data_IF_112911696785
#
_entry.id   IF_112911696785
#
_cell.length_a   1.000
_cell.length_b   1.000
_cell.length_c   1.000
_cell.angle_alpha   90.00
_cell.angle_beta   90.00
_cell.angle_gamma   90.00
#
_symmetry.space_group_name_H-M   'P 1'
#
loop_
_entity.id
_entity.type
_entity.pdbx_description
1 polymer ?
#
# COMPACT_ATOMS: atom_id res chain seq x y z
N UNK A 1 -14.99 -15.73 -54.63
CA UNK A 1 -16.01 -16.51 -53.64
C UNK A 1 -15.18 -16.08 -52.21
N UNK A 2 -16.15 -15.30 -52.01
CA UNK A 2 -15.97 -14.24 -50.78
C UNK A 2 -17.14 -15.14 -49.79
N UNK A 3 -16.46 -15.90 -48.84
CA UNK A 3 -17.39 -16.25 -47.84
C UNK A 3 -17.32 -15.24 -46.19
N UNK A 4 -18.08 -14.67 -46.37
CA UNK A 4 -18.52 -13.86 -44.89
C UNK A 4 -18.85 -15.11 -43.75
N UNK A 5 -17.98 -15.24 -42.90
CA UNK A 5 -18.35 -15.59 -41.42
C UNK A 5 -19.18 -14.79 -40.85
N UNK A 6 -20.17 -15.24 -40.59
CA UNK A 6 -21.38 -14.58 -39.54
C UNK A 6 -20.55 -14.57 -38.43
N UNK A 7 -20.48 -13.54 -37.23
CA UNK A 7 -20.19 -14.09 -36.05
C UNK A 7 -21.27 -13.99 -35.04
N UNK A 8 -21.19 -15.29 -35.03
CA UNK A 8 -22.66 -15.38 -33.81
C UNK A 8 -22.68 -14.45 -32.64
N UNK A 9 -23.03 -13.08 -32.63
CA UNK A 9 -23.06 -12.93 -31.67
C UNK A 9 -24.02 -13.18 -30.84
N UNK A 10 -23.55 -13.77 -29.50
CA UNK A 10 -23.99 -14.07 -28.22
C UNK A 10 -24.72 -13.50 -27.44
N UNK A 11 -25.88 -13.08 -27.66
CA UNK A 11 -27.11 -12.26 -26.46
C UNK A 11 -26.25 -12.66 -25.02
N UNK A 12 -25.60 -11.31 -24.55
CA UNK A 12 -25.36 -11.50 -23.07
C UNK A 12 -26.51 -12.27 -22.20
N UNK A 13 -26.09 -12.96 -21.13
CA UNK A 13 -27.34 -13.66 -20.47
C UNK A 13 -28.11 -13.06 -19.79
N UNK A 14 -29.35 -13.27 -19.50
CA UNK A 14 -30.34 -12.21 -19.03
C UNK A 14 -29.76 -12.13 -17.55
N UNK A 15 -29.55 -11.03 -16.73
CA UNK A 15 -29.81 -10.48 -15.83
C UNK A 15 -30.53 -10.69 -15.02
N UNK A 16 -30.38 -12.10 -14.48
CA UNK A 16 -31.31 -12.38 -13.28
C UNK A 16 -31.74 -11.31 -12.18
N UNK A 17 -33.20 -10.54 -11.96
CA UNK A 17 -33.64 -9.93 -11.65
C UNK A 17 -33.56 -10.80 -9.58
N UNK A 18 -32.28 -10.19 -9.26
CA UNK A 18 -32.28 -10.48 -7.83
C UNK A 18 -33.26 -9.86 -6.88
N UNK A 19 -33.44 -11.42 -6.29
CA UNK A 19 -35.02 -11.28 -5.31
C UNK A 19 -34.92 -10.78 -4.40
N UNK A 20 -36.01 -10.23 -3.53
CA UNK A 20 -35.83 -8.63 -2.52
C UNK A 20 -35.10 -8.84 -1.35
N UNK A 21 -35.40 -10.40 -0.94
CA UNK A 21 -34.22 -10.57 -0.08
C UNK A 21 -32.69 -10.68 -0.67
N UNK A 22 -32.14 -10.72 -1.68
CA UNK A 22 -31.02 -10.71 -2.18
C UNK A 22 -30.58 -9.06 -2.50
N UNK A 23 -31.49 -8.50 -2.46
CA UNK A 23 -31.33 -6.82 -2.92
C UNK A 23 -31.02 -5.89 -1.35
N UNK A 24 -31.93 -6.89 -0.33
CA UNK A 24 -32.13 -6.14 0.76
C UNK A 24 -30.47 -6.58 1.84
N UNK A 25 -30.37 -7.69 1.36
CA UNK A 25 -28.45 -8.57 1.53
C UNK A 25 -27.81 -7.43 1.17
N UNK A 26 -27.76 -7.48 -0.41
CA UNK A 26 -26.70 -6.42 -1.16
C UNK A 26 -26.77 -4.95 -0.38
N UNK A 27 -27.75 -4.16 0.35
CA UNK A 27 -28.12 -3.06 0.70
C UNK A 27 -27.61 -2.87 2.03
N UNK A 28 -28.10 -4.12 2.80
CA UNK A 28 -27.34 -3.98 4.38
C UNK A 28 -25.99 -4.45 4.63
N UNK A 29 -25.18 -5.53 3.45
CA UNK A 29 -24.22 -6.15 4.25
C UNK A 29 -23.73 -6.55 2.56
N UNK A 30 -22.86 -5.11 1.66
CA UNK A 30 -22.80 -5.38 0.87
C UNK A 30 -21.41 -6.51 0.38
N UNK A 31 -20.47 -6.30 1.60
CA UNK A 31 -19.68 -6.98 1.42
C UNK A 31 -19.28 -8.26 2.05
N UNK A 32 -20.11 -8.86 2.13
CA UNK A 32 -20.36 -10.33 3.14
C UNK A 32 -20.70 -11.32 2.36
N UNK A 33 -20.29 -12.36 2.03
CA UNK A 33 -20.75 -13.75 0.86
C UNK A 33 -21.88 -14.55 2.16
N UNK A 34 -22.69 -15.58 1.48
CA UNK A 34 -23.49 -16.57 2.20
C UNK A 34 -23.09 -17.27 3.68
N UNK A 35 -21.51 -17.26 3.90
CA UNK A 35 -20.68 -18.55 4.82
C UNK A 35 -20.73 -17.11 5.69
N UNK A 36 -19.62 -15.61 5.29
CA UNK A 36 -19.51 -14.54 6.39
C UNK A 36 -20.90 -14.36 7.26
N UNK A 37 -21.90 -14.04 5.92
CA UNK A 37 -23.71 -13.84 6.96
C UNK A 37 -23.77 -14.92 7.97
N UNK A 38 -24.12 -16.20 7.50
CA UNK A 38 -24.30 -17.50 8.22
C UNK A 38 -23.61 -17.17 10.03
N UNK A 39 -22.37 -16.59 9.30
CA UNK A 39 -21.45 -17.03 10.95
C UNK A 39 -21.40 -15.41 11.48
N UNK A 40 -21.98 -14.19 10.72
CA UNK A 40 -22.17 -12.83 11.44
C UNK A 40 -23.81 -12.88 12.16
N UNK A 41 -24.62 -13.52 11.50
CA UNK A 41 -26.00 -13.64 12.45
C UNK A 41 -25.80 -14.85 13.72
N UNK A 42 -24.75 -15.94 13.88
CA UNK A 42 -24.53 -16.40 14.41
C UNK A 42 -23.94 -16.07 15.62
N UNK A 43 -22.91 -15.34 15.48
CA UNK A 43 -22.51 -14.50 16.47
C UNK A 43 -23.21 -13.57 17.07
N UNK A 44 -24.35 -12.88 16.38
CA UNK A 44 -25.33 -12.34 17.04
C UNK A 44 -25.96 -13.03 17.64
N UNK A 45 -26.55 -13.68 17.46
CA UNK A 45 -28.00 -14.94 18.10
C UNK A 45 -26.99 -15.19 19.54
N UNK A 46 -25.78 -15.98 19.95
CA UNK A 46 -25.52 -16.45 20.38
C UNK A 46 -24.33 -15.14 21.59
N UNK A 47 -24.21 -14.09 20.80
CA UNK A 47 -23.90 -13.30 21.76
C UNK A 47 -24.69 -12.25 22.50
N UNK A 48 -25.68 -11.86 21.60
CA UNK A 48 -27.11 -11.29 22.21
C UNK A 48 -27.52 -12.34 23.41
N UNK A 49 -27.76 -13.60 23.17
CA UNK A 49 -28.13 -14.25 24.18
C UNK A 49 -26.97 -14.28 25.66
N UNK A 50 -26.20 -14.20 25.57
CA UNK A 50 -25.51 -14.25 26.40
C UNK A 50 -25.14 -13.27 27.15
N UNK A 51 -24.96 -11.96 26.42
CA UNK A 51 -25.04 -10.69 27.25
C UNK A 51 -26.77 -10.38 27.80
N UNK A 52 -27.92 -10.92 27.60
CA UNK A 52 -28.84 -10.95 27.61
C UNK A 52 -29.07 -11.92 29.25
N UNK A 53 -28.82 -13.36 28.97
CA UNK A 53 -28.44 -13.90 30.23
C UNK A 53 -27.66 -13.35 31.82
N UNK A 54 -26.34 -12.55 30.91
CA UNK A 54 -26.06 -12.05 32.00
C UNK A 54 -26.63 -10.65 32.22
N UNK A 55 -27.42 -9.73 31.64
CA UNK A 55 -28.22 -9.10 32.77
C UNK A 55 -29.00 -9.65 33.16
N UNK A 56 -29.82 -10.43 33.07
CA UNK A 56 -30.82 -11.30 34.17
C UNK A 56 -30.18 -11.73 34.94
N UNK A 57 -29.05 -12.53 35.55
CA UNK A 57 -27.88 -12.76 36.33
C UNK A 57 -27.83 -11.72 37.39
N UNK A 58 -27.11 -10.42 36.67
CA UNK A 58 -27.06 -9.53 37.15
C UNK A 58 -28.26 -8.33 38.00
N UNK A 59 -29.53 -8.39 37.70
CA UNK A 59 -30.43 -8.00 38.01
C UNK A 59 -31.00 -8.72 38.92
N UNK A 60 -30.43 -10.24 39.74
CA UNK A 60 -31.05 -10.61 40.95
C UNK A 60 -29.80 -9.96 41.85
N UNK A 61 -28.60 -9.14 41.55
CA UNK A 61 -27.97 -8.38 42.53
C UNK A 61 -28.69 -7.30 43.46
N UNK A 62 -28.07 -7.21 44.97
CA UNK A 62 -28.09 -6.18 45.81
C UNK A 62 -28.16 -4.73 44.83
N UNK A 63 -28.48 -3.72 45.10
CA UNK A 63 -28.45 -2.46 44.41
C UNK A 63 -26.98 -1.99 44.66
N UNK A 64 -26.48 -1.71 45.53
CA UNK A 64 -24.89 -1.84 46.12
C UNK A 64 -24.09 -2.15 45.08
N UNK A 65 -24.46 -3.46 44.46
CA UNK A 65 -23.27 -4.36 43.68
C UNK A 65 -23.29 -3.70 42.26
N UNK A 66 -25.20 -3.44 41.64
CA UNK A 66 -24.96 -2.73 40.62
C UNK A 66 -24.53 -1.20 40.42
N UNK A 67 -24.14 -0.33 41.45
CA UNK A 67 -24.15 1.06 41.04
C UNK A 67 -22.09 0.63 41.33
N UNK A 68 -21.70 -0.36 42.35
CA UNK A 68 -20.32 -0.64 41.99
C UNK A 68 -20.03 -1.19 40.23
N UNK A 69 -21.07 -2.44 39.49
CA UNK A 69 -20.87 -2.85 38.31
C UNK A 69 -21.34 -1.63 37.40
N UNK A 70 -22.21 -1.02 37.65
CA UNK A 70 -22.20 0.82 36.63
C UNK A 70 -21.47 1.32 36.29
N UNK A 71 -20.53 1.44 37.97
CA UNK A 71 -19.28 2.84 37.96
C UNK A 71 -17.95 2.24 37.23
N UNK A 72 -17.91 0.76 37.27
CA UNK A 72 -16.72 0.09 36.62
C UNK A 72 -16.99 0.11 34.82
N UNK A 73 -18.68 -0.37 34.62
CA UNK A 73 -19.04 -0.48 32.94
C UNK A 73 -18.18 1.20 32.68
N UNK A 74 -18.83 2.08 33.28
CA UNK A 74 -19.10 3.54 32.68
C UNK A 74 -17.52 3.53 32.66
N UNK A 75 -16.52 3.10 33.64
CA UNK A 75 -14.76 3.38 33.50
C UNK A 75 -14.21 2.61 32.24
N UNK A 76 -14.89 1.38 32.04
CA UNK A 76 -14.33 1.09 30.67
C UNK A 76 -14.67 1.50 29.59
N UNK A 77 -16.37 1.64 29.16
CA UNK A 77 -16.78 2.68 28.35
C UNK A 77 -15.62 4.21 27.93
N UNK A 78 -15.69 5.17 29.20
CA UNK A 78 -14.79 6.11 29.20
C UNK A 78 -13.22 5.78 28.69
N UNK A 79 -12.88 5.27 29.15
CA UNK A 79 -11.32 4.50 28.73
C UNK A 79 -11.47 4.17 26.93
N UNK A 80 -12.41 3.89 26.43
CA UNK A 80 -12.56 2.96 25.13
C UNK A 80 -12.65 4.57 24.19
N UNK A 81 -13.18 5.47 25.16
CA UNK A 81 -12.64 6.96 24.18
C UNK A 81 -11.39 7.43 23.88
N UNK A 82 -10.73 6.60 24.65
CA UNK A 82 -8.62 6.37 24.37
C UNK A 82 -8.15 5.63 24.14
N UNK A 83 -8.88 5.24 22.81
CA UNK A 83 -7.45 4.12 22.10
C UNK A 83 -6.24 4.16 21.85
N UNK A 84 -5.57 3.33 22.48
CA UNK A 84 -4.08 3.09 22.20
C UNK A 84 -3.84 2.74 20.58
N UNK A 85 -3.51 3.07 19.65
CA UNK A 85 -2.89 2.48 18.47
C UNK A 85 -1.83 2.24 18.39
N UNK A 86 -1.47 0.53 18.35
CA UNK A 86 -0.18 0.02 18.27
C UNK A 86 0.79 0.27 17.24
N UNK A 87 1.59 0.95 16.87
CA UNK A 87 2.07 1.50 15.78
C UNK A 87 2.80 0.29 14.55
N UNK A 88 2.32 0.36 13.55
CA UNK A 88 2.73 -0.89 12.33
C UNK A 88 1.25 -1.56 12.38
N UNK A 89 0.65 -1.42 13.12
CA UNK A 89 -0.74 -2.06 13.26
C UNK A 89 -2.13 -1.91 13.42
N UNK A 90 -3.34 -2.27 12.91
CA UNK A 90 -4.60 -1.55 12.41
C UNK A 90 -5.32 -1.60 13.81
N UNK A 91 -4.54 -2.76 14.31
CA UNK A 91 -4.66 -3.11 16.11
C UNK A 91 -4.82 -1.72 16.83
N UNK A 92 -5.85 -1.69 17.81
CA UNK A 92 -6.45 -0.94 18.57
C UNK A 92 -6.29 -1.43 20.15
N UNK A 93 -5.50 -1.18 21.29
CA UNK A 93 -5.59 -1.27 22.46
C UNK A 93 -6.15 -0.90 23.01
N UNK A 94 -7.42 -1.35 24.07
CA UNK A 94 -8.27 -0.76 25.48
C UNK A 94 -7.41 -0.50 26.17
N UNK A 95 -7.58 0.11 27.18
CA UNK A 95 -7.08 -0.05 28.55
C UNK A 95 -8.09 -0.51 29.73
N UNK A 96 -9.65 -0.14 28.91
CA UNK A 96 -10.84 -0.71 29.80
C UNK A 96 -10.70 -1.93 29.97
N UNK A 97 -10.27 -2.76 29.35
CA UNK A 97 -9.56 -4.47 29.64
C UNK A 97 -9.25 -4.36 31.48
N UNK A 98 -8.86 -3.35 31.91
CA UNK A 98 -8.49 -3.53 33.49
C UNK A 98 -9.50 -3.84 34.30
N UNK A 99 -10.33 -2.62 33.64
CA UNK A 99 -12.12 -2.30 34.38
C UNK A 99 -13.01 -3.62 34.20
N UNK A 100 -12.79 -4.12 32.82
CA UNK A 100 -13.36 -5.30 32.32
C UNK A 100 -13.03 -6.45 33.42
N UNK A 101 -11.94 -6.82 33.51
CA UNK A 101 -11.05 -7.86 34.28
C UNK A 101 -11.51 -7.87 35.92
N UNK A 102 -11.35 -6.36 36.04
CA UNK A 102 -11.18 -5.90 37.66
C UNK A 102 -13.12 -6.63 37.80
N UNK A 103 -14.03 -6.40 37.22
CA UNK A 103 -15.21 -6.79 37.32
C UNK A 103 -15.34 -7.70 37.20
N UNK A 104 -15.11 -8.46 36.52
CA UNK A 104 -15.14 -10.24 36.68
C UNK A 104 -14.32 -10.70 37.52
N UNK A 105 -13.73 -10.20 38.02
CA UNK A 105 -12.85 -10.94 39.53
C UNK A 105 -13.67 -10.76 40.81
N UNK A 106 -14.30 -8.95 41.08
CA UNK A 106 -15.53 -8.59 41.87
C UNK A 106 -16.58 -9.07 42.11
N UNK A 107 -17.27 -9.28 40.74
CA UNK A 107 -18.91 -9.31 40.19
C UNK A 107 -19.47 -10.76 39.76
N UNK A 108 -17.98 -11.39 39.06
CA UNK A 108 -18.43 -12.72 38.30
C UNK A 108 -18.23 -12.40 36.58
N UNK A 109 -18.48 -13.36 36.11
CA UNK A 109 -18.43 -13.96 34.49
C UNK A 109 -19.19 -12.78 34.12
N UNK A 110 -20.47 -12.68 34.35
CA UNK A 110 -21.68 -11.74 34.09
C UNK A 110 -21.82 -10.90 33.88
N UNK A 111 -20.89 -9.88 34.98
CA UNK A 111 -20.25 -8.39 34.97
C UNK A 111 -19.11 -8.50 33.66
N UNK A 112 -18.44 -9.29 33.70
CA UNK A 112 -17.23 -9.22 32.53
C UNK A 112 -17.81 -9.11 31.57
N UNK A 113 -18.52 -10.17 31.02
CA UNK A 113 -19.53 -10.01 29.98
C UNK A 113 -20.21 -8.75 29.61
N UNK A 114 -21.03 -8.36 30.29
CA UNK A 114 -21.45 -6.99 30.22
C UNK A 114 -20.99 -5.66 29.89
N UNK A 115 -19.68 -6.05 30.90
CA UNK A 115 -18.70 -4.86 30.48
C UNK A 115 -17.98 -4.43 29.33
N UNK A 116 -17.29 -5.90 29.02
CA UNK A 116 -17.21 -6.16 27.66
C UNK A 116 -17.34 -5.96 26.23
N UNK A 117 -18.93 -6.36 26.58
CA UNK A 117 -19.68 -5.84 24.61
C UNK A 117 -20.07 -4.43 25.12
N UNK A 118 -20.26 -3.52 26.21
CA UNK A 118 -21.14 -2.37 25.86
C UNK A 118 -19.48 -1.65 25.34
N UNK A 119 -18.21 -1.79 25.80
CA UNK A 119 -16.81 -1.11 25.87
C UNK A 119 -16.94 -1.58 23.87
N UNK A 120 -16.89 -2.61 23.88
CA UNK A 120 -16.16 -2.79 22.35
C UNK A 120 -17.28 -2.42 21.66
N UNK A 121 -18.95 -2.30 22.13
CA UNK A 121 -19.99 -1.29 21.18
C UNK A 121 -19.37 0.22 21.30
N UNK A 122 -18.76 0.63 21.72
CA UNK A 122 -18.54 2.21 22.25
C UNK A 122 -17.17 2.64 21.26
N UNK A 123 -16.03 1.56 21.63
CA UNK A 123 -15.27 1.33 20.86
C UNK A 123 -15.11 1.47 19.71
N UNK A 124 -16.45 0.74 18.89
CA UNK A 124 -16.31 0.28 17.47
C UNK A 124 -17.22 1.08 16.74
N UNK A 125 -18.15 1.91 18.09
CA UNK A 125 -18.90 3.05 16.97
C UNK A 125 -17.72 4.17 17.29
N UNK A 126 -17.16 4.83 17.61
CA UNK A 126 -15.92 5.77 17.15
C UNK A 126 -15.10 4.76 15.91
N UNK A 127 -14.79 3.82 15.68
CA UNK A 127 -13.71 3.08 15.24
C UNK A 127 -14.00 2.80 13.88
N UNK A 128 -15.43 3.15 13.51
CA UNK A 128 -16.08 2.77 12.25
C UNK A 128 -17.57 3.36 11.97
N UNK A 129 -17.82 3.28 10.96
CA UNK A 129 -19.61 3.83 10.50
C UNK A 129 -19.95 2.80 10.03
N UNK A 130 -19.85 1.35 10.00
CA UNK A 130 -20.65 0.33 9.73
C UNK A 130 -21.24 -0.44 10.66
N UNK A 131 -22.47 -0.58 10.88
CA UNK A 131 -23.38 -1.34 12.03
C UNK A 131 -23.33 -2.44 12.02
N UNK A 132 -22.57 -3.30 11.29
CA UNK A 132 -22.53 -4.80 11.28
C UNK A 132 -21.39 -5.18 11.82
N UNK A 133 -20.24 -4.24 11.71
CA UNK A 133 -19.08 -4.21 12.40
C UNK A 133 -19.06 -4.09 14.19
N UNK A 134 -20.14 -2.89 14.02
CA UNK A 134 -20.70 -2.00 15.68
C UNK A 134 -21.06 -3.15 16.05
N UNK A 135 -22.12 -3.93 16.07
CA UNK A 135 -22.52 -5.14 16.61
C UNK A 135 -22.30 -6.19 16.74
N UNK A 136 -21.10 -6.66 15.53
CA UNK A 136 -20.49 -7.59 15.16
C UNK A 136 -19.35 -7.97 16.27
N UNK A 137 -18.83 -6.86 16.81
CA UNK A 137 -17.41 -6.30 17.74
C UNK A 137 -18.48 -6.44 19.38
N UNK A 138 -19.05 -5.84 19.41
CA UNK A 138 -20.23 -6.22 21.03
C UNK A 138 -20.72 -7.89 21.30
N UNK A 139 -20.94 -8.16 20.11
CA UNK A 139 -21.19 -9.77 20.33
C UNK A 139 -20.34 -10.57 20.01
N UNK A 140 -19.01 -10.56 19.99
CA UNK A 140 -17.85 -11.64 19.72
C UNK A 140 -17.63 -11.06 20.75
N UNK A 141 -17.41 -9.98 21.77
CA UNK A 141 -17.01 -9.68 22.83
C UNK A 141 -17.25 -10.41 23.80
N UNK A 142 -18.83 -10.28 23.61
CA UNK A 142 -19.70 -10.88 25.20
C UNK A 142 -19.34 -12.22 24.58
N UNK A 143 -19.91 -13.07 23.65
CA UNK A 143 -18.83 -14.92 23.32
C UNK A 143 -17.84 -15.00 24.11
N UNK A 144 -16.48 -13.92 23.71
CA UNK A 144 -15.06 -14.51 24.18
C UNK A 144 -15.39 -14.28 25.68
N UNK A 145 -15.80 -13.27 26.46
CA UNK A 145 -15.60 -12.96 27.49
C UNK A 145 -16.48 -13.75 28.47
N UNK A 146 -17.85 -13.99 27.84
CA UNK A 146 -18.76 -15.31 28.33
C UNK A 146 -18.30 -16.77 29.11
N UNK A 147 -17.29 -17.01 27.76
CA UNK A 147 -16.77 -18.18 27.85
C UNK A 147 -15.03 -18.17 28.63
N UNK A 148 -14.39 -17.54 28.02
CA UNK A 148 -13.20 -17.73 28.83
C UNK A 148 -13.38 -16.74 30.10
N UNK A 149 -14.42 -16.14 30.82
CA UNK A 149 -14.66 -15.83 32.44
C UNK A 149 -15.44 -16.89 32.86
N UNK A 150 -16.27 -17.75 32.58
CA UNK A 150 -16.68 -19.35 33.08
C UNK A 150 -15.60 -19.76 33.29
N UNK A 151 -14.76 -20.22 32.82
CA UNK A 151 -13.69 -20.94 32.55
C UNK A 151 -12.59 -20.51 33.65
N UNK A 152 -12.31 -18.92 33.71
CA UNK A 152 -11.77 -18.27 34.81
C UNK A 152 -12.33 -18.77 35.95
N UNK A 153 -13.31 -18.71 36.31
CA UNK A 153 -14.19 -18.60 37.44
C UNK A 153 -13.94 -19.89 38.31
N UNK A 154 -14.29 -21.11 36.84
CA UNK A 154 -14.28 -22.46 37.77
C UNK A 154 -13.00 -22.59 37.73
N UNK A 155 -12.01 -22.55 37.13
CA UNK A 155 -10.33 -22.71 37.43
C UNK A 155 -10.05 -21.90 38.66
N UNK A 156 -10.78 -20.36 39.45
CA UNK A 156 -10.55 -20.45 40.60
C UNK A 156 -11.27 -20.97 41.56
N UNK A 157 -12.13 -21.25 41.55
CA UNK A 157 -12.91 -22.47 42.38
C UNK A 157 -12.40 -23.88 42.60
N UNK A 158 -11.81 -24.20 41.31
CA UNK A 158 -11.01 -25.58 41.19
C UNK A 158 -9.96 -25.49 42.50
N UNK A 159 -9.23 -24.65 42.14
CA UNK A 159 -8.13 -24.33 42.59
C UNK A 159 -7.93 -23.80 44.36
N UNK A 160 -8.84 -23.16 44.79
CA UNK A 160 -8.95 -22.19 46.02
C UNK A 160 -7.87 -21.48 45.53
N UNK A 161 -8.32 -20.33 44.68
CA UNK A 161 -7.03 -19.56 44.81
C UNK A 161 -7.81 -18.52 45.48
N UNK A 162 -6.89 -18.37 46.51
CA UNK A 162 -7.87 -16.68 47.51
C UNK A 162 -6.44 -15.79 47.23
N UNK A 163 -7.24 -14.42 47.39
CA UNK A 163 -6.45 -13.37 47.54
C UNK A 163 -5.55 -13.03 48.30
N UNK A 164 -6.02 -13.96 49.69
CA UNK A 164 -4.76 -13.02 50.94
C UNK A 164 -3.69 -14.39 50.78
N UNK A 165 -3.71 -15.84 50.67
CA UNK A 165 -2.39 -16.81 50.77
C UNK A 165 -2.09 -17.12 49.42
N UNK A 166 -2.43 -17.17 48.07
CA UNK A 166 -2.35 -17.61 47.22
C UNK A 166 -2.19 -16.00 45.54
N UNK A 167 -1.82 -15.27 45.88
CA UNK A 167 -1.66 -14.19 45.28
C UNK A 167 -0.72 -13.93 43.84
N UNK A 168 -0.05 -14.66 44.28
CA UNK A 168 1.38 -14.60 42.83
C UNK A 168 0.78 -15.56 42.09
N UNK A 169 0.02 -16.79 42.32
CA UNK A 169 -0.72 -18.25 41.77
C UNK A 169 -2.06 -17.34 41.00
N UNK A 170 -2.62 -16.34 41.89
CA UNK A 170 -3.96 -15.89 41.34
C UNK A 170 -3.89 -14.84 39.91
N UNK A 171 -2.91 -14.49 39.83
CA UNK A 171 -2.20 -13.20 39.28
C UNK A 171 -1.86 -13.98 38.34
N UNK A 172 -0.94 -15.15 38.35
CA UNK A 172 -0.48 -15.89 37.07
C UNK A 172 -1.87 -16.29 36.04
N UNK A 173 -2.74 -16.99 36.76
CA UNK A 173 -3.59 -17.68 36.48
C UNK A 173 -4.77 -16.47 35.44
N UNK A 174 -4.88 -15.19 36.12
CA UNK A 174 -5.62 -14.18 35.51
C UNK A 174 -4.63 -13.60 34.25
N UNK A 175 -3.45 -13.81 34.76
CA UNK A 175 -2.64 -13.33 33.25
C UNK A 175 -2.90 -13.91 31.82
N UNK A 176 -2.60 -15.81 31.88
CA UNK A 176 -3.46 -16.52 31.63
C UNK A 176 -4.44 -16.41 30.65
N UNK A 177 -5.23 -15.85 31.62
CA UNK A 177 -6.83 -15.64 30.89
C UNK A 177 -7.09 -14.51 30.25
N UNK A 178 -6.31 -13.71 30.25
CA UNK A 178 -6.24 -12.15 30.10
C UNK A 178 -5.65 -12.81 28.34
N UNK A 179 -4.22 -13.08 28.13
CA UNK A 179 -3.95 -13.89 26.66
C UNK A 179 -4.94 -14.66 26.20
N UNK A 180 -5.64 -15.56 26.87
CA UNK A 180 -6.35 -16.56 26.37
C UNK A 180 -7.98 -15.90 25.48
N UNK A 181 -8.49 -14.74 26.52
CA UNK A 181 -9.26 -13.96 26.39
C UNK A 181 -9.62 -13.52 24.91
N UNK A 182 -8.44 -12.67 24.92
CA UNK A 182 -7.64 -11.79 23.84
C UNK A 182 -7.52 -12.84 22.80
N UNK A 183 -7.18 -13.94 22.68
CA UNK A 183 -6.81 -15.11 21.69
C UNK A 183 -8.14 -15.62 20.73
N UNK A 184 -9.14 -15.83 21.97
CA UNK A 184 -10.69 -15.91 21.73
C UNK A 184 -11.12 -14.94 20.94
N UNK A 185 -11.15 -13.64 21.41
CA UNK A 185 -11.77 -12.67 20.76
C UNK A 185 -11.06 -12.23 19.66
N UNK A 186 -9.92 -12.50 19.25
CA UNK A 186 -9.03 -11.96 17.88
C UNK A 186 -9.36 -13.42 17.07
N UNK A 187 -9.60 -14.80 17.82
CA UNK A 187 -9.62 -15.53 16.45
C UNK A 187 -11.22 -15.38 16.01
N UNK A 188 -12.26 -15.16 16.91
CA UNK A 188 -13.49 -15.23 16.53
C UNK A 188 -13.57 -13.72 15.07
N UNK A 189 -13.28 -12.47 15.75
CA UNK A 189 -13.15 -11.27 14.70
C UNK A 189 -12.41 -11.88 13.61
N UNK A 190 -11.28 -12.53 13.43
CA UNK A 190 -10.69 -12.88 12.09
C UNK A 190 -11.21 -13.77 11.27
N UNK A 191 -11.99 -14.72 11.90
CA UNK A 191 -12.76 -15.45 11.51
C UNK A 191 -13.91 -14.81 10.32
N UNK A 192 -14.78 -13.87 10.70
CA UNK A 192 -15.51 -12.75 10.06
C UNK A 192 -14.53 -12.08 8.73
N UNK A 193 -13.19 -12.07 9.06
CA UNK A 193 -12.13 -11.24 7.98
C UNK A 193 -12.11 -12.79 6.91
N UNK A 194 -11.49 -13.86 7.03
CA UNK A 194 -11.06 -14.86 6.49
C UNK A 194 -12.50 -15.08 5.40
N UNK A 195 -13.76 -15.03 6.08
CA UNK A 195 -14.87 -15.70 5.37
C UNK A 195 -15.31 -14.36 4.50
N UNK A 196 -14.94 -13.42 4.78
CA UNK A 196 -15.61 -12.35 3.80
C UNK A 196 -14.29 -11.96 2.84
N UNK A 197 -13.08 -12.36 3.08
CA UNK A 197 -11.82 -12.43 2.05
C UNK A 197 -11.88 -13.67 1.22
N UNK A 198 -12.31 -14.70 1.61
CA UNK A 198 -12.25 -16.17 1.07
C UNK A 198 -11.23 -16.26 1.11
N UNK A 199 -9.89 -15.82 1.29
CA UNK A 199 -8.54 -16.51 1.70
C UNK A 199 -8.32 -16.39 3.26
N UNK A 200 -6.99 -17.69 3.26
CA UNK A 200 -6.51 -17.68 4.25
C UNK A 200 -5.36 -16.89 4.99
N UNK A 201 -5.99 -16.65 6.47
CA UNK A 201 -4.96 -16.24 7.23
C UNK A 201 -3.83 -16.43 6.97
N UNK A 202 -3.33 -15.09 6.72
CA UNK A 202 -1.35 -15.15 7.19
C UNK A 202 -1.04 -15.08 8.51
N UNK A 203 0.00 -16.46 8.65
CA UNK A 203 -0.30 -17.03 9.95
C UNK A 203 1.02 -16.08 10.50
N UNK A 204 1.78 -15.32 9.64
CA UNK A 204 3.05 -15.18 10.17
C UNK A 204 2.61 -13.46 11.16
N UNK A 205 1.60 -12.66 10.33
CA UNK A 205 1.20 -11.64 10.62
C UNK A 205 -0.18 -11.86 12.01
N UNK A 206 -0.68 -12.78 11.96
CA UNK A 206 -1.46 -13.17 12.77
C UNK A 206 -0.32 -13.13 14.62
N UNK A 207 -0.01 -14.20 14.15
CA UNK A 207 1.51 -14.47 15.41
C UNK A 207 1.67 -13.28 15.76
N UNK A 208 2.55 -12.33 15.06
CA UNK A 208 3.09 -11.10 15.43
C UNK A 208 2.19 -9.75 16.09
N UNK A 209 0.78 -9.97 15.68
CA UNK A 209 -0.04 -9.45 16.24
C UNK A 209 -0.86 -9.82 17.64
N UNK A 210 -0.60 -10.88 17.64
CA UNK A 210 -1.20 -11.82 18.64
C UNK A 210 0.00 -11.80 19.75
N UNK A 211 1.49 -12.40 19.50
CA UNK A 211 2.34 -11.80 20.66
C UNK A 211 2.55 -10.42 21.46
N UNK A 212 2.38 -9.74 20.91
CA UNK A 212 2.45 -7.83 21.39
C UNK A 212 1.19 -7.52 22.08
N UNK A 213 0.06 -7.55 21.41
CA UNK A 213 -1.17 -7.61 21.46
C UNK A 213 -1.72 -8.62 22.70
N UNK A 214 -1.45 -10.10 22.43
CA UNK A 214 -1.61 -10.72 23.82
C UNK A 214 -0.84 -10.52 25.38
N UNK A 215 0.20 -9.66 24.75
CA UNK A 215 0.91 -9.60 26.03
C UNK A 215 0.83 -8.52 26.74
N UNK A 216 -0.03 -7.35 25.97
CA UNK A 216 -0.67 -6.17 27.03
C UNK A 216 -1.70 -6.88 27.20
N UNK A 217 -2.46 -7.33 26.76
CA UNK A 217 -3.71 -7.97 27.75
C UNK A 217 -3.70 -8.82 28.88
N UNK A 218 -2.41 -9.66 28.84
CA UNK A 218 -2.36 -10.12 29.91
C UNK A 218 -1.51 -9.02 31.19
N UNK A 219 -0.49 -8.10 30.74
CA UNK A 219 -0.64 -6.88 31.64
C UNK A 219 -1.56 -6.07 32.44
N UNK A 220 -2.45 -5.95 31.10
CA UNK A 220 -3.90 -5.39 31.87
C UNK A 220 -4.40 -5.97 32.85
N UNK A 221 -4.86 -7.46 32.45
CA UNK A 221 -5.15 -8.55 33.52
C UNK A 221 -4.54 -8.28 34.62
N UNK A 222 -3.37 -8.92 34.63
CA UNK A 222 -1.66 -8.68 35.97
C UNK A 222 -2.72 -7.63 36.85
N UNK A 223 -2.52 -6.34 36.27
CA UNK A 223 -3.32 -5.05 37.02
C UNK A 223 -4.11 -5.30 37.56
N UNK A 224 -5.73 -5.88 37.05
CA UNK A 224 -6.54 -5.86 37.38
C UNK A 224 -6.61 -7.14 38.35
N UNK A 225 -5.92 -7.60 38.58
CA UNK A 225 -5.64 -8.61 39.26
C UNK A 225 -5.59 -8.21 40.94
N UNK A 226 -4.14 -7.41 41.02
CA UNK A 226 -3.47 -6.76 41.72
C UNK A 226 -4.12 -6.09 42.29
N UNK A 227 -5.39 -4.95 41.24
CA UNK A 227 -6.59 -4.18 41.75
C UNK A 227 -7.56 -4.73 42.92
N UNK A 228 -7.38 -6.00 41.91
CA UNK A 228 -8.24 -6.95 43.16
C UNK A 228 -8.32 -7.73 44.56
N UNK A 229 -6.90 -7.72 44.42
CA UNK A 229 -6.35 -8.44 45.74
C UNK A 229 -6.44 -6.89 46.53
N UNK A 230 -5.77 -6.31 45.90
CA UNK A 230 -5.94 -4.76 46.89
C UNK A 230 -6.95 -4.71 47.28
N UNK A 231 -7.94 -4.52 46.56
CA UNK A 231 -9.52 -4.09 47.37
C UNK A 231 -10.25 -5.11 48.40
N UNK A 232 -9.61 -6.29 48.15
CA UNK A 232 -9.71 -7.64 49.44
C UNK A 232 -9.13 -6.86 50.13
N UNK A 233 -7.78 -7.05 50.09
CA UNK A 233 -7.28 -6.67 51.86
C UNK A 233 -7.44 -5.46 52.28
N UNK A 234 -7.77 -4.68 51.45
CA UNK A 234 -7.58 -2.90 52.13
C UNK A 234 -8.68 -1.92 51.90
N UNK A 235 -9.54 -2.86 50.95
CA UNK A 235 -11.38 -2.51 50.90
C UNK A 235 -10.89 -1.15 49.80
N UNK A 236 -12.47 -0.83 48.99
CA UNK A 236 -12.37 -0.13 47.99
C UNK A 236 -11.86 1.43 48.17
N UNK A 237 -11.78 1.93 49.42
CA UNK A 237 -11.04 3.07 49.53
C UNK A 237 -9.62 3.10 48.50
N UNK A 238 -8.86 2.07 48.51
CA UNK A 238 -7.51 2.29 47.85
C UNK A 238 -7.53 2.07 46.93
N UNK A 239 -8.66 1.69 45.46
CA UNK A 239 -8.88 0.98 44.67
C UNK A 239 -9.55 2.81 43.60
N UNK A 240 -10.03 3.24 44.59
CA UNK A 240 -10.64 4.97 44.19
C UNK A 240 -9.33 6.19 44.42
N UNK A 241 -8.68 5.57 45.29
CA UNK A 241 -7.14 6.39 45.52
C UNK A 241 -6.03 6.13 44.39
N UNK A 242 -6.20 4.91 43.99
CA UNK A 242 -5.17 4.51 42.35
C UNK A 242 -5.85 5.10 41.24
N UNK A 243 -7.06 5.48 40.92
CA UNK A 243 -7.71 6.00 39.72
C UNK A 243 -6.97 6.72 39.17
N UNK A 244 -6.89 8.31 40.43
CA UNK A 244 -6.35 9.33 39.22
C UNK A 244 -4.72 9.18 38.82
N UNK A 245 -3.67 7.71 39.86
CA UNK A 245 -2.54 7.87 39.05
C UNK A 245 -3.06 6.69 37.84
N UNK A 246 -3.72 5.91 37.73
CA UNK A 246 -4.01 5.15 36.72
C UNK A 246 -4.64 6.20 35.38
N UNK A 247 -5.31 7.34 35.43
CA UNK A 247 -5.78 8.33 34.83
C UNK A 247 -4.49 9.18 34.30
N UNK A 248 -3.58 9.47 35.25
CA UNK A 248 -2.81 10.22 34.62
C UNK A 248 -1.51 9.31 33.63
N UNK A 249 -1.04 8.11 34.56
CA UNK A 249 -0.60 7.17 33.13
C UNK A 249 -1.45 6.96 32.09
N UNK A 250 -1.93 6.72 32.09
CA UNK A 250 -3.09 6.79 30.73
C UNK A 250 -2.93 8.03 30.06
N UNK A 251 -3.17 8.80 30.23
CA UNK A 251 -3.27 10.15 30.12
C UNK A 251 -1.28 10.60 29.26
N UNK A 252 -0.93 10.40 29.78
CA UNK A 252 0.76 10.34 29.48
C UNK A 252 0.82 9.59 28.20
N UNK A 253 0.40 8.60 28.35
CA UNK A 253 0.45 6.83 27.35
C UNK A 253 -0.09 7.41 26.22
N UNK A 254 -1.53 7.88 26.34
CA UNK A 254 -2.60 8.46 24.84
C UNK A 254 -1.59 9.85 24.59
N UNK A 255 -1.48 10.68 25.41
CA UNK A 255 -0.25 11.84 24.70
C UNK A 255 1.07 11.43 23.90
N UNK A 256 1.76 10.57 24.86
CA UNK A 256 3.19 9.89 24.16
C UNK A 256 2.64 9.03 22.30
N UNK A 257 1.94 8.21 22.37
CA UNK A 257 1.05 7.69 21.53
C UNK A 257 0.97 8.73 20.46
N UNK A 258 0.08 9.79 20.71
CA UNK A 258 -0.30 10.91 19.33
C UNK A 258 0.80 11.47 19.06
N UNK A 259 2.04 11.76 19.89
CA UNK A 259 3.14 12.22 19.33
C UNK A 259 3.97 11.45 18.82
N UNK A 260 4.05 10.27 18.64
CA UNK A 260 4.84 9.55 17.76
C UNK A 260 3.88 9.52 16.22
N UNK A 261 2.67 9.17 16.04
CA UNK A 261 1.65 9.36 14.83
C UNK A 261 1.91 10.68 14.41
N UNK A 262 1.90 11.34 14.70
CA UNK A 262 2.40 13.00 14.54
C UNK A 262 3.56 13.36 13.59
N UNK A 263 4.65 12.56 14.27
CA UNK A 263 6.26 12.23 13.88
C UNK A 263 6.03 11.37 12.96
N UNK A 264 5.37 9.93 12.90
CA UNK A 264 5.46 9.56 11.73
C UNK A 264 4.64 10.25 10.54
N UNK A 265 3.59 10.73 10.63
CA UNK A 265 3.10 11.22 9.75
C UNK A 265 4.28 12.70 9.11
N UNK A 266 4.51 13.36 9.71
CA UNK A 266 5.81 14.49 9.65
C UNK A 266 6.32 13.96 8.43
N UNK A 267 7.30 12.63 9.07
CA UNK A 267 8.48 11.97 8.08
C UNK A 267 7.70 11.48 6.69
N UNK A 268 6.50 10.78 6.87
CA UNK A 268 5.64 10.38 5.40
C UNK A 268 5.87 11.93 5.17
N UNK A 269 4.92 12.85 5.05
CA UNK A 269 5.02 14.56 4.42
C UNK A 269 6.21 14.81 3.71
N UNK A 270 7.36 14.69 4.63
CA UNK A 270 9.20 15.11 3.84
C UNK A 270 9.21 13.93 2.89
N UNK A 271 8.96 12.55 3.27
CA UNK A 271 9.37 11.90 2.29
C UNK A 271 8.52 11.97 1.08
N UNK A 272 7.30 12.28 1.05
CA UNK A 272 6.33 12.60 -0.07
C UNK A 272 7.17 14.03 -0.43
N UNK A 273 7.20 15.19 -0.01
CA UNK A 273 7.79 16.12 -0.57
C UNK A 273 9.43 15.61 -1.92
N UNK A 274 9.91 15.55 -0.76
CA UNK A 274 11.23 14.88 -1.65
C UNK A 274 11.38 14.13 -2.97
N UNK A 275 10.57 13.37 -2.56
CA UNK A 275 10.04 12.66 -3.79
C UNK A 275 9.75 13.36 -4.70
N UNK A 276 8.64 14.11 -4.76
CA UNK A 276 8.10 15.20 -5.83
C UNK A 276 9.06 15.97 -6.39
N UNK A 277 10.02 16.62 -5.39
CA UNK A 277 11.13 17.58 -6.24
C UNK A 277 12.07 16.25 -6.84
N UNK A 278 12.18 15.23 -6.64
CA UNK A 278 13.58 14.44 -7.25
C UNK A 278 12.75 14.36 -9.03
N UNK A 279 11.45 13.73 -8.62
CA UNK A 279 10.40 13.75 -9.84
C UNK A 279 10.71 14.77 -10.70
N UNK A 280 9.94 16.31 -10.40
CA UNK A 280 10.64 17.23 -11.20
C UNK A 280 11.64 17.77 -11.33
N UNK A 281 13.11 17.49 -10.84
CA UNK A 281 14.25 17.81 -11.26
C UNK A 281 14.78 16.73 -12.40
N UNK A 282 14.11 15.58 -12.15
CA UNK A 282 13.99 14.68 -13.36
C UNK A 282 13.53 14.93 -14.55
N UNK A 283 12.14 15.49 -14.28
CA UNK A 283 10.98 15.65 -15.71
C UNK A 283 12.19 17.27 -16.68
N UNK A 284 12.45 18.04 -15.74
CA UNK A 284 13.20 19.42 -15.72
C UNK A 284 14.46 18.92 -16.86
N UNK A 285 15.28 18.04 -16.16
CA UNK A 285 16.50 17.65 -16.81
C UNK A 285 16.26 16.78 -18.66
N UNK A 286 15.15 16.04 -18.29
CA UNK A 286 15.06 15.04 -19.90
C UNK A 286 14.05 16.62 -20.49
N UNK A 287 13.67 18.20 -20.31
CA UNK A 287 13.08 18.69 -21.01
C UNK A 287 14.12 19.45 -21.72
N UNK A 288 15.63 19.57 -20.85
CA UNK A 288 16.44 20.45 -21.35
C UNK A 288 17.49 19.39 -22.35
N UNK A 289 17.27 18.11 -22.03
CA UNK A 289 18.12 17.23 -23.42
C UNK A 289 17.32 16.97 -24.15
N UNK A 290 16.15 16.85 -24.30
CA UNK A 290 15.10 17.20 -25.48
C UNK A 290 15.26 18.40 -26.39
N UNK A 291 15.44 19.76 -25.57
CA UNK A 291 15.31 21.13 -25.98
C UNK A 291 17.03 21.09 -27.15
N UNK A 292 18.19 20.51 -26.08
CA UNK A 292 19.57 20.21 -26.74
C UNK A 292 19.47 19.70 -28.26
N UNK A 293 18.93 18.42 -28.15
CA UNK A 293 18.54 17.53 -29.10
C UNK A 293 17.89 18.20 -30.33
N UNK A 294 17.22 18.74 -29.98
CA UNK A 294 16.28 19.46 -30.90
C UNK A 294 16.98 20.86 -31.66
N UNK A 295 17.89 21.64 -31.19
CA UNK A 295 18.96 22.85 -31.35
C UNK A 295 20.42 22.14 -32.47
N UNK A 296 20.47 20.91 -31.72
CA UNK A 296 21.72 20.16 -32.85
C UNK A 296 20.88 19.49 -33.78
N UNK A 297 19.74 19.29 -33.97
CA UNK A 297 19.05 18.75 -35.47
C UNK A 297 18.97 19.90 -35.93
N UNK A 298 18.60 21.03 -35.63
CA UNK A 298 18.77 22.62 -36.43
C UNK A 298 19.65 22.67 -36.86
N UNK A 299 20.66 22.55 -35.97
CA UNK A 299 22.16 23.52 -36.29
C UNK A 299 23.05 22.22 -37.93
N UNK A 300 22.22 21.17 -37.42
CA UNK A 300 22.84 20.22 -38.74
C UNK A 300 22.03 20.38 -39.78
N UNK A 301 20.87 20.55 -39.85
CA UNK A 301 20.14 20.94 -40.68
C UNK A 301 20.39 22.26 -41.78
N UNK A 302 20.38 23.22 -40.74
CA UNK A 302 21.36 24.48 -41.41
C UNK A 302 22.63 24.25 -41.91
N UNK A 303 23.48 23.57 -41.51
CA UNK A 303 24.61 23.39 -41.94
C UNK A 303 24.77 22.30 -43.10
N UNK A 304 23.95 21.58 -43.09
CA UNK A 304 23.72 20.58 -44.95
C UNK A 304 23.23 21.39 -45.83
N UNK A 305 21.90 22.52 -45.76
CA UNK A 305 21.28 23.36 -46.46
C UNK A 305 22.63 24.29 -46.90
N UNK A 306 23.49 24.78 -46.25
CA UNK A 306 24.18 25.85 -46.52
C UNK A 306 25.29 25.20 -47.59
N UNK A 307 25.88 24.11 -47.18
CA UNK A 307 26.94 23.20 -47.37
C UNK A 307 25.89 22.85 -49.31
N UNK A 308 24.71 22.30 -49.55
CA UNK A 308 24.14 21.90 -50.33
C UNK A 308 23.83 23.00 -50.88
N UNK A 309 23.52 24.41 -50.85
CA UNK A 309 23.56 25.62 -51.61
C UNK A 309 24.41 25.96 -52.07
N UNK A 310 25.80 26.14 -51.51
CA UNK A 310 26.98 26.29 -51.94
C UNK A 310 27.85 25.48 -52.60
N UNK A 311 27.50 24.07 -52.98
CA UNK A 311 27.61 23.03 -53.91
C UNK A 311 26.77 23.37 -55.07
N UNK A 312 25.39 23.54 -54.96
CA UNK A 312 24.67 23.65 -56.25
C UNK A 312 24.87 24.88 -57.12
N UNK A 313 24.92 25.92 -56.10
CA UNK A 313 25.27 27.25 -57.14
C UNK A 313 26.65 27.77 -56.92
N UNK A 314 27.73 26.60 -56.65
CA UNK A 314 29.24 27.14 -57.25
C UNK A 314 29.59 27.08 -58.47
N UNK A 315 30.17 28.06 -58.72
CA UNK A 315 30.85 28.38 -60.44
C UNK A 315 31.96 27.90 -61.00
N UNK A 316 32.37 26.41 -60.00
CA UNK A 316 33.56 25.96 -60.30
C UNK A 316 32.65 24.20 -60.22
N UNK A 317 33.06 23.19 -60.77
CA UNK A 317 32.52 22.31 -60.93
C UNK A 317 33.14 21.25 -59.64
N UNK A 318 32.05 20.74 -59.32
CA UNK A 318 32.19 20.00 -57.82
C UNK A 318 32.08 18.77 -57.96
N UNK A 319 32.12 17.38 -57.18
CA UNK A 319 31.98 16.63 -56.65
C UNK A 319 32.35 15.52 -55.47
N UNK A 320 31.57 15.06 -54.98
CA UNK A 320 31.55 14.19 -54.16
C UNK A 320 32.07 12.59 -54.19
N UNK A 321 33.43 12.38 -53.89
CA UNK A 321 33.60 10.90 -54.47
C UNK A 321 33.95 10.20 -53.41
N UNK A 322 33.40 8.64 -53.43
CA UNK A 322 33.77 8.40 -52.10
C UNK A 322 35.15 7.69 -52.31
N UNK A 323 35.67 6.75 -51.31
CA UNK A 323 36.94 5.97 -51.45
C UNK A 323 37.15 5.08 -52.17
N UNK A 324 36.12 4.69 -52.99
CA UNK A 324 36.26 3.83 -54.08
C UNK A 324 36.39 4.56 -55.40
N UNK A 325 36.53 5.55 -55.29
CA UNK A 325 36.72 6.46 -56.46
C UNK A 325 35.15 6.41 -57.20
N UNK A 326 34.05 5.99 -56.75
CA UNK A 326 32.52 6.42 -57.39
C UNK A 326 32.16 7.80 -56.94
N UNK A 327 31.58 8.55 -57.81
CA UNK A 327 30.72 9.80 -57.86
C UNK A 327 29.76 9.65 -57.16
N UNK A 328 29.42 10.11 -56.09
CA UNK A 328 27.98 10.37 -55.26
C UNK A 328 27.04 11.23 -55.44
N UNK A 329 27.86 12.34 -55.96
CA UNK A 329 27.14 13.78 -55.92
C UNK A 329 27.91 14.56 -57.09
N UNK A 330 27.49 15.21 -58.02
CA UNK A 330 28.33 16.20 -59.01
C UNK A 330 27.16 17.37 -59.03
N UNK A 331 28.15 18.56 -58.52
CA UNK A 331 26.81 19.81 -58.84
C UNK A 331 27.03 20.26 -60.41
N UNK A 332 26.27 20.97 -60.73
CA UNK A 332 25.55 21.68 -62.16
C UNK A 332 26.62 22.14 -63.03
N UNK A 333 27.49 22.83 -62.05
CA UNK A 333 28.62 23.70 -62.84
C UNK A 333 29.68 22.17 -63.58
N UNK A 334 29.85 21.21 -62.82
CA UNK A 334 30.67 20.00 -63.06
C UNK A 334 29.90 19.18 -64.35
N UNK A 335 28.62 19.22 -64.33
CA UNK A 335 27.49 18.68 -65.44
C UNK A 335 28.12 19.57 -67.01
N UNK A 336 27.58 20.84 -66.65
CA UNK A 336 28.42 21.63 -67.47
C UNK A 336 29.61 21.86 -68.19
N UNK A 337 30.41 21.36 -67.44
CA UNK A 337 32.05 21.64 -67.61
C UNK A 337 32.23 20.23 -68.35
N UNK A 338 31.78 19.45 -68.27
CA UNK A 338 31.69 17.90 -68.63
C UNK A 338 31.23 17.40 -69.87
N UNK A 339 29.90 18.27 -69.85
CA UNK A 339 29.27 18.09 -71.18
C UNK A 339 28.10 16.97 -70.95
N UNK A 340 28.08 16.50 -69.73
CA UNK A 340 27.15 15.51 -69.27
C UNK A 340 25.85 15.71 -68.70
N UNK A 341 24.88 15.17 -69.18
CA UNK A 341 23.57 15.48 -68.41
C UNK A 341 23.06 14.60 -66.60
N UNK A 342 21.86 15.60 -66.21
CA UNK A 342 22.52 15.21 -64.97
C UNK A 342 21.42 13.59 -64.77
N UNK A 343 22.44 12.68 -63.99
CA UNK A 343 22.20 11.62 -63.43
C UNK A 343 23.45 10.59 -63.96
N UNK A 344 24.08 11.20 -65.53
CA UNK A 344 24.84 10.30 -65.68
C UNK A 344 26.36 10.07 -65.14
N UNK A 345 26.83 10.99 -64.66
CA UNK A 345 27.94 11.06 -63.41
C UNK A 345 27.39 10.25 -62.36
N UNK A 346 26.34 9.96 -61.86
CA UNK A 346 26.02 9.12 -60.73
C UNK A 346 26.30 7.66 -60.79
N UNK A 347 27.26 7.00 -60.54
CA UNK A 347 27.46 5.59 -60.96
C UNK A 347 28.49 5.23 -61.79
N UNK A 348 29.21 6.48 -62.06
CA UNK A 348 30.83 6.00 -62.79
C UNK A 348 31.78 6.45 -62.09
N UNK A 349 32.68 6.03 -62.25
CA UNK A 349 33.94 6.04 -61.42
C UNK A 349 34.27 7.42 -61.80
N UNK A 350 35.01 8.25 -61.08
CA UNK A 350 36.11 9.15 -61.53
C UNK A 350 36.87 9.34 -62.69
N UNK A 351 37.53 8.14 -62.08
CA UNK A 351 38.61 7.29 -63.44
C UNK A 351 37.96 7.33 -64.60
N UNK A 352 36.91 6.76 -64.88
CA UNK A 352 36.00 7.19 -66.72
C UNK A 352 35.98 8.64 -67.31
N UNK A 353 36.03 9.64 -66.58
CA UNK A 353 35.92 11.21 -67.02
C UNK A 353 37.24 11.70 -66.88
N UNK A 354 38.76 10.60 -66.70
CA UNK A 354 40.31 11.33 -66.64
C UNK A 354 40.64 10.28 -68.23
N UNK A 355 41.16 11.16 -69.04
CA UNK A 355 41.68 10.37 -70.34
C UNK A 355 42.90 9.41 -70.11
N UNK A 356 42.81 8.18 -70.85
CA UNK A 356 43.62 7.21 -70.62
C UNK A 356 45.28 7.76 -70.76
N UNK A 357 45.98 8.54 -70.50
CA UNK A 357 46.82 9.11 -70.56
C UNK A 357 47.47 9.47 -68.89
N UNK A 358 46.06 9.20 -68.11
CA UNK A 358 46.23 10.28 -66.89
C UNK A 358 45.76 9.16 -65.61
N UNK A 359 45.63 8.47 -65.67
CA UNK A 359 44.77 7.40 -64.77
C UNK A 359 45.40 7.07 -63.56
N UNK A 360 46.90 6.62 -63.30
CA UNK A 360 47.70 6.65 -62.42
C UNK A 360 47.55 7.38 -61.50
N UNK A 361 47.69 8.88 -61.91
CA UNK A 361 48.25 10.64 -60.98
C UNK A 361 46.62 10.24 -60.51
N UNK A 362 45.33 9.93 -61.02
CA UNK A 362 44.48 10.14 -60.20
C UNK A 362 43.95 9.38 -59.13
N UNK A 363 44.60 8.17 -59.06
CA UNK A 363 44.42 6.87 -58.06
C UNK A 363 45.31 7.16 -56.94
N UNK A 364 46.15 7.75 -57.50
CA UNK A 364 47.61 7.84 -56.22
C UNK A 364 47.14 9.09 -55.63
N UNK A 365 46.47 10.10 -56.35
CA UNK A 365 46.02 11.32 -55.37
C UNK A 365 44.64 10.92 -54.39
N UNK A 366 43.86 10.18 -55.13
CA UNK A 366 42.61 9.26 -54.19
C UNK A 366 43.03 9.17 -52.71
N UNK A 367 44.15 7.67 -53.04
CA UNK A 367 44.75 7.15 -51.65
C UNK A 367 45.03 7.90 -50.76
N UNK A 368 46.18 9.02 -51.64
CA UNK A 368 46.78 10.25 -50.60
C UNK A 368 45.88 10.59 -49.95
N UNK A 369 44.52 11.16 -50.31
CA UNK A 369 43.23 11.76 -49.25
C UNK A 369 42.76 10.87 -48.92
N UNK A 370 42.41 9.57 -49.12
CA UNK A 370 41.70 8.64 -48.63
C UNK A 370 42.15 8.09 -47.73
N UNK A 371 43.88 7.85 -47.81
CA UNK A 371 44.98 7.54 -46.33
C UNK A 371 45.00 8.73 -45.10
N UNK A 372 44.33 9.68 -45.83
CA UNK A 372 44.72 11.07 -44.82
C UNK A 372 46.09 11.30 -44.65
N UNK A 373 46.51 11.08 -45.40
CA UNK A 373 48.10 11.40 -46.05
C UNK A 373 48.28 13.09 -46.42
N UNK A 374 46.85 13.99 -46.53
CA UNK A 374 46.49 14.90 -47.07
C UNK A 374 45.32 15.35 -46.93
N UNK A 375 45.04 16.17 -46.55
CA UNK A 375 43.64 17.13 -46.53
C UNK A 375 43.53 17.90 -47.63
N UNK A 376 44.62 18.29 -48.44
CA UNK A 376 43.82 18.92 -49.84
C UNK A 376 45.46 18.47 -50.89
N UNK A 377 44.98 18.09 -52.26
CA UNK A 377 45.85 17.83 -52.83
C UNK A 377 45.40 18.51 -54.50
N UNK A 378 46.60 19.29 -54.79
CA UNK A 378 46.18 20.14 -55.98
C UNK A 378 46.99 18.95 -57.86
N UNK A 379 46.05 18.43 -58.40
CA UNK A 379 46.79 17.90 -59.58
C UNK A 379 45.81 18.48 -60.62
N UNK A 380 46.66 17.88 -61.80
CA UNK A 380 46.21 18.90 -62.93
C UNK A 380 45.91 17.16 -63.66
N UNK A 381 44.38 17.10 -64.33
CA UNK A 381 44.27 16.00 -64.78
C UNK A 381 43.53 16.17 -66.49
N UNK A 382 43.84 15.81 -67.49
CA UNK A 382 42.78 15.36 -68.78
C UNK A 382 41.41 14.57 -68.54
N UNK A 383 40.83 15.47 -68.58
CA UNK A 383 39.26 15.09 -68.58
C UNK A 383 38.52 14.64 -70.13
N UNK A 384 38.01 13.76 -70.20
CA UNK A 384 37.28 13.54 -71.57
C UNK A 384 36.23 14.52 -71.66
N UNK A 385 36.17 15.51 -72.32
CA UNK A 385 34.67 16.00 -72.41
C UNK A 385 33.49 15.42 -73.65
N UNK A 386 32.37 15.11 -73.18
CA UNK A 386 31.38 14.57 -74.13
C UNK A 386 30.97 15.51 -75.14
N UNK A 387 31.62 15.25 -76.41
CA UNK A 387 31.44 16.32 -77.74
C UNK A 387 29.62 16.15 -77.54
N UNK A 388 29.24 17.35 -77.21
CA UNK A 388 27.38 17.07 -77.07
C UNK A 388 27.12 17.34 -78.61
N UNK A 389 26.34 16.79 -78.79
CA UNK A 389 25.49 17.98 -80.01
C UNK A 389 25.00 19.36 -79.53
N UNK A 390 25.20 20.41 -80.35
CA UNK A 390 25.07 21.72 -80.00
C UNK A 390 23.35 22.16 -79.29
#
# INVERSE_FOLDING_TARGET
MQNHAATDMQAPPPVRALSMAQRLHAALMPDYNGKATAYWWLMLTVGTACFAASLLSLAQLPMYALWQISGGVMLAMVTALFPLKIPRTNQVFSVGDIFIVLLLLTHGPEAGCAAAALEALVSSWRSTKRWTTRLGSATIAAVSMWASGHLLHMGIELWALDASERVVMLVMVVMVFGALYFACNALLMSMVAMLKRSQPLNTALVLSVFGWVGAASAGASAIAALLFVTQRLAGIGVTLTLLPILALLLTTLHVFARQQDADQAARQARAQTLEREAQLATSLARQREAELATQHLRELETSERRFYSAFTHASIGMALVASDGLIHQANPALHSLLGCDNGELHVKGFDELVCASDPHRFQSTLAQVASGASDVQATELRCTRRAGVR
#
